data_IF_204953471297
#
_entry.id   IF_204953471297
#
_cell.length_a   1.000
_cell.length_b   1.000
_cell.length_c   1.000
_cell.angle_alpha   90.00
_cell.angle_beta   90.00
_cell.angle_gamma   90.00
#
_symmetry.space_group_name_H-M   'P 1'
#
loop_
_entity.id
_entity.type
_entity.pdbx_description
1 polymer ?
#
# COMPACT_ATOMS: atom_id res chain seq x y z
N UNK A 1 27.20 32.56 15.74
CA UNK A 1 26.44 31.86 16.41
C UNK A 1 25.62 31.27 15.77
N UNK A 2 26.61 29.74 14.89
CA UNK A 2 25.83 28.93 14.14
C UNK A 2 24.34 29.07 14.84
N UNK A 3 23.21 28.42 14.01
CA UNK A 3 21.95 28.25 14.55
C UNK A 3 22.11 26.66 15.41
N UNK A 4 21.34 25.87 16.31
CA UNK A 4 21.85 25.00 17.13
C UNK A 4 21.40 24.06 15.88
N UNK A 5 22.01 22.79 15.80
CA UNK A 5 22.13 21.87 14.63
C UNK A 5 20.59 21.13 14.46
N UNK A 6 19.68 22.08 13.80
CA UNK A 6 17.99 21.53 13.89
C UNK A 6 18.47 20.50 12.84
N UNK A 7 17.79 19.27 13.77
CA UNK A 7 17.67 17.93 13.27
C UNK A 7 17.00 17.57 11.85
N UNK A 8 17.86 17.10 11.12
CA UNK A 8 17.22 16.53 9.79
C UNK A 8 16.08 16.59 10.02
N UNK A 9 15.07 16.81 9.46
CA UNK A 9 13.36 16.77 9.65
C UNK A 9 12.95 15.62 9.57
N UNK A 10 13.70 15.19 7.79
CA UNK A 10 13.36 13.48 7.78
C UNK A 10 13.61 12.36 8.77
N UNK A 11 15.13 12.51 9.41
CA UNK A 11 15.01 11.61 10.51
C UNK A 11 14.24 11.65 11.86
N UNK A 12 13.47 13.04 11.97
CA UNK A 12 12.33 13.21 13.22
C UNK A 12 11.31 12.73 12.73
N UNK A 13 11.21 12.73 11.47
CA UNK A 13 9.77 11.95 10.84
C UNK A 13 10.24 10.38 10.72
N UNK A 14 11.43 10.09 10.12
CA UNK A 14 12.18 8.27 10.36
C UNK A 14 11.62 7.89 11.70
N UNK A 15 12.36 8.59 12.86
CA UNK A 15 12.23 8.47 14.44
C UNK A 15 10.89 7.98 14.72
N UNK A 16 9.33 8.62 14.25
CA UNK A 16 8.39 9.41 14.44
C UNK A 16 7.69 7.72 14.11
N UNK A 17 7.38 7.36 13.05
CA UNK A 17 7.04 6.16 12.18
C UNK A 17 7.80 4.35 12.90
N UNK A 18 8.98 4.92 13.37
CA UNK A 18 9.59 3.12 13.53
C UNK A 18 8.91 2.49 15.02
N UNK A 19 8.48 3.18 15.86
CA UNK A 19 7.74 2.48 16.77
C UNK A 19 5.99 1.92 16.33
N UNK A 20 5.51 2.84 15.58
CA UNK A 20 4.11 2.17 14.92
C UNK A 20 4.75 1.38 13.49
N UNK A 21 5.44 1.37 12.86
CA UNK A 21 5.96 0.33 12.06
C UNK A 21 5.80 -1.05 12.79
N UNK A 22 7.14 -0.52 13.61
CA UNK A 22 7.21 -2.34 14.47
C UNK A 22 5.91 -2.75 14.91
N UNK A 23 4.73 -1.98 15.41
CA UNK A 23 3.69 -2.57 15.89
C UNK A 23 2.84 -3.74 14.28
N UNK A 24 3.23 -3.38 13.31
CA UNK A 24 2.56 -3.89 11.93
C UNK A 24 3.41 -4.85 11.91
N UNK A 25 4.59 -4.93 11.79
CA UNK A 25 5.17 -5.93 11.73
C UNK A 25 5.64 -7.02 12.85
N UNK A 26 5.58 -7.08 14.15
CA UNK A 26 5.73 -7.86 14.97
C UNK A 26 4.02 -8.40 14.85
N UNK A 27 3.21 -7.56 14.22
CA UNK A 27 1.60 -8.38 14.62
C UNK A 27 0.91 -9.58 14.50
N UNK A 28 0.56 -10.17 15.52
CA UNK A 28 -0.31 -11.24 15.86
C UNK A 28 -0.48 -12.62 14.38
N UNK A 29 -1.21 -11.28 13.19
CA UNK A 29 -1.92 -12.18 11.98
C UNK A 29 -0.67 -12.71 11.71
N UNK A 30 0.41 -12.36 11.20
CA UNK A 30 1.54 -13.48 10.72
C UNK A 30 1.45 -14.70 11.32
N UNK A 31 1.59 -15.14 12.49
CA UNK A 31 1.94 -16.24 13.60
C UNK A 31 -0.06 -16.75 13.22
N UNK A 32 -1.01 -16.11 12.72
CA UNK A 32 -1.83 -16.80 12.59
C UNK A 32 -2.31 -17.45 11.09
N UNK A 33 -1.44 -17.38 10.20
CA UNK A 33 -1.79 -17.62 9.18
C UNK A 33 -1.19 -19.09 9.18
N UNK A 34 -2.13 -20.29 9.80
CA UNK A 34 -1.67 -21.57 10.25
C UNK A 34 -2.58 -22.89 9.20
N UNK A 35 -3.50 -21.99 8.40
CA UNK A 35 -4.30 -23.03 7.41
C UNK A 35 -4.56 -21.76 6.42
N UNK A 36 -5.21 -22.83 5.35
CA UNK A 36 -5.58 -22.54 4.47
C UNK A 36 -6.99 -21.25 4.57
N UNK A 37 -7.42 -22.00 5.61
CA UNK A 37 -9.07 -21.50 6.02
C UNK A 37 -8.59 -19.66 6.60
N UNK A 38 -7.39 -19.96 7.42
CA UNK A 38 -7.09 -18.17 7.74
C UNK A 38 -6.24 -17.42 6.62
N UNK A 39 -5.80 -18.23 5.82
CA UNK A 39 -5.04 -17.43 4.66
C UNK A 39 -5.85 -16.88 3.89
N UNK A 40 -6.88 -17.71 3.42
CA UNK A 40 -8.53 -17.01 2.84
C UNK A 40 -8.95 -15.87 3.43
N UNK A 41 -9.19 -16.03 4.87
CA UNK A 41 -9.89 -14.81 5.72
C UNK A 41 -8.63 -13.01 5.57
N UNK A 42 -7.29 -14.03 5.49
CA UNK A 42 -6.64 -12.22 5.46
C UNK A 42 -6.28 -12.36 4.24
N UNK A 43 -6.61 -12.91 3.11
CA UNK A 43 -6.52 -12.28 1.39
C UNK A 43 -8.24 -11.86 1.20
N UNK A 44 -9.06 -12.24 2.07
CA UNK A 44 -10.52 -11.31 1.60
C UNK A 44 -10.58 -9.70 2.14
N UNK A 45 -9.52 -9.40 3.35
CA UNK A 45 -9.09 -8.40 3.97
C UNK A 45 -8.25 -7.30 3.03
N UNK A 46 -7.01 -8.40 2.70
CA UNK A 46 -5.69 -7.70 2.39
C UNK A 46 -6.16 -7.53 0.66
N UNK A 47 -7.02 -8.15 0.24
CA UNK A 47 -6.93 -7.47 -1.17
C UNK A 47 -7.85 -5.66 -1.62
N UNK A 48 -8.40 -5.54 -0.22
CA UNK A 48 -8.10 -4.00 -0.25
C UNK A 48 -7.35 -3.35 -0.54
N UNK A 49 -6.44 -3.63 0.97
CA UNK A 49 -5.20 -3.26 0.89
C UNK A 49 -4.36 -3.20 -0.58
N UNK A 50 -4.17 -4.00 -1.41
CA UNK A 50 -3.63 -4.21 -2.67
C UNK A 50 -4.28 -3.17 -3.44
N UNK A 51 -5.58 -2.87 -3.78
CA UNK A 51 -6.32 -1.99 -4.83
C UNK A 51 -5.94 -0.35 -4.00
N UNK A 52 -5.91 -0.29 -2.76
CA UNK A 52 -5.47 1.13 -1.90
C UNK A 52 -4.30 1.59 -2.48
N UNK A 53 -3.20 0.61 -2.39
CA UNK A 53 -1.75 0.91 -3.23
C UNK A 53 -1.94 1.76 -4.32
N UNK A 54 -2.30 0.90 -5.34
CA UNK A 54 -2.85 1.77 -6.59
C UNK A 54 -3.32 2.93 -6.28
N UNK A 55 -4.32 3.24 -5.80
CA UNK A 55 -5.32 4.62 -5.18
C UNK A 55 -4.10 5.94 -5.11
N UNK A 56 -2.76 5.35 -3.90
CA UNK A 56 -1.84 6.08 -3.80
C UNK A 56 -1.05 6.80 -5.06
N UNK A 57 -0.77 5.08 -5.49
CA UNK A 57 0.73 5.62 -6.44
C UNK A 57 -0.25 6.14 -7.68
N UNK A 58 -1.56 6.37 -8.34
CA UNK A 58 -2.08 7.23 -8.93
C UNK A 58 -2.25 8.36 -8.77
N UNK A 59 -2.37 8.47 -7.38
CA UNK A 59 -2.48 10.07 -7.52
C UNK A 59 -1.07 10.88 -7.31
N UNK A 60 0.29 9.91 -6.65
CA UNK A 60 1.31 10.29 -6.73
C UNK A 60 1.23 10.99 -8.66
N UNK A 61 1.02 9.74 -9.44
CA UNK A 61 1.16 9.68 -11.01
C UNK A 61 1.20 11.24 -11.23
N UNK A 62 -0.32 11.01 -10.88
CA UNK A 62 -1.40 12.52 -11.83
C UNK A 62 0.01 13.59 -11.11
N UNK A 63 0.39 14.11 -9.64
CA UNK A 63 0.77 15.25 -9.18
C UNK A 63 2.23 15.10 -9.73
N UNK A 64 3.15 14.01 -10.17
CA UNK A 64 4.35 14.05 -10.43
C UNK A 64 4.50 13.85 -11.71
N UNK A 65 3.94 13.14 -12.53
CA UNK A 65 4.43 12.92 -13.92
C UNK A 65 2.94 13.84 -14.77
N UNK A 66 2.88 13.05 -15.72
CA UNK A 66 2.04 14.16 -16.94
C UNK A 66 1.50 13.07 -17.76
N UNK A 67 -0.13 13.19 -17.43
CA UNK A 67 -1.20 12.28 -17.31
C UNK A 67 -1.74 12.91 -18.41
N UNK A 68 -1.56 14.22 -19.17
CA UNK A 68 -2.25 14.62 -20.08
C UNK A 68 -2.27 14.94 -21.30
N UNK A 69 -3.20 14.73 -22.45
CA UNK A 69 -3.15 14.52 -23.74
C UNK A 69 -1.88 15.80 -24.39
N UNK A 70 -2.02 16.98 -23.48
CA UNK A 70 -1.19 18.46 -23.61
C UNK A 70 0.44 18.35 -23.32
N UNK A 71 1.08 17.14 -23.49
CA UNK A 71 1.88 16.58 -22.91
C UNK A 71 3.34 17.51 -22.62
N UNK A 72 3.67 17.95 -21.77
CA UNK A 72 4.68 18.66 -21.16
C UNK A 72 5.58 17.54 -20.00
N UNK A 73 6.63 17.92 -19.98
CA UNK A 73 7.19 17.52 -18.43
C UNK A 73 7.46 18.02 -17.32
N UNK A 74 6.82 17.61 -16.58
CA UNK A 74 6.23 17.94 -15.12
C UNK A 74 7.40 17.70 -13.93
N UNK A 75 8.21 18.73 -13.35
CA UNK A 75 9.12 18.44 -12.35
C UNK A 75 10.29 18.01 -12.30
N UNK A 76 10.72 17.05 -11.42
CA UNK A 76 12.07 16.66 -11.51
C UNK A 76 12.13 14.62 -12.37
N UNK A 77 13.33 14.73 -13.53
CA UNK A 77 13.36 13.70 -14.16
C UNK A 77 13.53 12.25 -13.52
N UNK A 78 14.16 12.29 -12.02
CA UNK A 78 14.20 11.40 -11.25
C UNK A 78 13.13 10.77 -10.60
N UNK A 79 11.99 12.50 -10.50
CA UNK A 79 10.51 11.58 -9.84
C UNK A 79 9.26 10.54 -11.05
N UNK A 80 9.74 11.64 -11.82
CA UNK A 80 9.13 10.89 -12.92
C UNK A 80 9.49 9.45 -13.46
N UNK A 81 10.80 9.19 -13.35
CA UNK A 81 11.00 7.72 -13.67
C UNK A 81 10.84 7.02 -12.15
N UNK A 82 11.09 7.18 -10.78
CA UNK A 82 10.91 5.89 -9.65
C UNK A 82 9.03 6.37 -10.16
N UNK A 83 8.09 6.76 -10.20
CA UNK A 83 6.78 6.77 -10.18
C UNK A 83 6.08 5.72 -11.71
N UNK A 84 6.77 6.14 -12.53
CA UNK A 84 6.84 5.46 -13.39
C UNK A 84 6.92 3.93 -13.99
N UNK A 85 8.08 3.63 -13.01
CA UNK A 85 8.74 2.46 -12.89
C UNK A 85 7.86 1.65 -12.40
N UNK A 86 7.56 2.10 -10.80
CA UNK A 86 6.08 1.55 -9.94
C UNK A 86 5.32 1.50 -10.69
N UNK A 87 4.60 2.37 -11.59
CA UNK A 87 3.52 1.71 -12.13
C UNK A 87 3.71 0.58 -13.50
N UNK A 88 4.65 0.70 -14.05
CA UNK A 88 5.11 -0.17 -15.09
C UNK A 88 4.72 -1.73 -14.05
N UNK A 89 5.59 -1.75 -12.93
CA UNK A 89 5.63 -3.04 -12.11
C UNK A 89 4.19 -3.39 -11.62
N UNK A 90 3.50 -2.48 -11.29
CA UNK A 90 1.88 -2.61 -10.23
C UNK A 90 0.69 -2.56 -11.28
N UNK A 91 0.46 -1.77 -12.33
CA UNK A 91 -0.30 -1.99 -13.54
C UNK A 91 0.25 -3.40 -14.65
N UNK A 92 1.04 -3.34 -14.84
CA UNK A 92 1.22 -4.38 -16.09
C UNK A 92 2.68 -5.27 -15.70
N UNK A 93 2.98 -5.96 -14.26
CA UNK A 93 3.64 -6.47 -13.93
C UNK A 93 4.27 -7.41 -15.52
N UNK A 94 5.63 -7.89 -16.14
CA UNK A 94 6.10 -9.17 -16.31
C UNK A 94 6.14 -10.30 -15.50
N UNK A 95 4.97 -11.08 -15.24
CA UNK A 95 4.69 -12.04 -14.11
C UNK A 95 5.32 -13.28 -14.62
N UNK A 96 5.39 -13.69 -16.24
CA UNK A 96 6.51 -14.55 -16.49
C UNK A 96 6.26 -14.51 -18.16
N UNK A 97 7.74 -14.77 -18.59
CA UNK A 97 7.77 -13.91 -19.92
C UNK A 97 6.87 -13.83 -20.86
N UNK A 98 6.25 -12.49 -21.32
CA UNK A 98 5.79 -12.24 -22.49
C UNK A 98 3.82 -12.59 -21.50
N UNK A 99 3.73 -12.56 -20.35
CA UNK A 99 2.36 -12.42 -19.59
C UNK A 99 2.96 -11.48 -18.72
N UNK A 100 2.05 -10.46 -18.92
CA UNK A 100 1.46 -8.79 -18.48
C UNK A 100 0.51 -9.25 -17.48
N UNK A 101 0.09 -8.71 -16.04
CA UNK A 101 -0.40 -8.68 -15.39
C UNK A 101 -0.37 -7.71 -14.24
N UNK A 102 -1.68 -6.91 -14.19
CA UNK A 102 -1.49 -5.76 -12.93
C UNK A 102 -1.28 -6.87 -11.26
N UNK A 103 -0.62 -6.48 -10.60
CA UNK A 103 -0.63 -6.75 -9.28
C UNK A 103 -1.91 -7.59 -8.62
N UNK A 104 -3.04 -6.45 -9.13
CA UNK A 104 -4.49 -6.20 -8.18
C UNK A 104 -5.04 -7.92 -9.09
N UNK A 105 -5.02 -7.62 -10.19
CA UNK A 105 -5.46 -9.17 -11.23
C UNK A 105 -4.60 -10.52 -10.80
N UNK A 106 -3.17 -10.42 -10.31
CA UNK A 106 -2.62 -11.64 -9.69
C UNK A 106 -3.45 -11.82 -8.01
N UNK A 107 -2.98 -11.00 -7.72
CA UNK A 107 -3.99 -11.62 -6.12
C UNK A 107 -5.14 -11.77 -5.99
N UNK A 108 -5.85 -11.26 -7.19
CA UNK A 108 -7.70 -11.96 -7.26
C UNK A 108 -7.25 -13.13 -7.83
N UNK A 109 -6.43 -13.37 -8.72
CA UNK A 109 -6.22 -14.94 -9.15
C UNK A 109 -5.43 -15.74 -8.43
N UNK A 110 -4.74 -15.38 -7.72
CA UNK A 110 -4.54 -16.23 -6.05
C UNK A 110 -5.25 -16.59 -5.23
N UNK A 111 -6.15 -15.45 -4.79
CA UNK A 111 -7.77 -15.83 -4.03
C UNK A 111 -8.18 -16.81 -4.17
N UNK A 112 -8.11 -17.14 -6.40
CA UNK A 112 -9.62 -18.02 -6.89
C UNK A 112 -8.78 -19.16 -6.23
N UNK A 113 -7.47 -19.23 -6.74
CA UNK A 113 -5.81 -20.53 -6.27
C UNK A 113 -6.92 -21.17 -5.29
N UNK A 114 -6.34 -20.37 -4.40
CA UNK A 114 -6.87 -20.69 -2.68
C UNK A 114 -8.59 -20.97 -2.65
N UNK A 115 -9.51 -20.46 -3.14
CA UNK A 115 -10.79 -20.54 -2.69
C UNK A 115 -11.10 -20.20 -2.13
N UNK A 116 -10.54 -18.08 -1.47
CA UNK A 116 -10.83 -17.66 -1.26
C UNK A 116 -12.03 -16.18 -1.37
N UNK A 117 -13.36 -15.54 -0.28
CA UNK A 117 -14.29 -15.33 -1.23
C UNK A 117 -13.94 -13.63 -2.20
N UNK A 118 -13.93 -13.82 -3.02
CA UNK A 118 -13.30 -12.23 -4.23
C UNK A 118 -14.35 -11.96 -4.35
N UNK A 119 -15.49 -12.26 -4.11
CA UNK A 119 -17.03 -11.35 -4.57
C UNK A 119 -17.25 -10.07 -4.29
N UNK A 120 -16.69 -9.65 -2.77
CA UNK A 120 -16.96 -8.44 -2.31
C UNK A 120 -16.01 -7.39 -2.95
N UNK A 121 -14.40 -7.60 -3.22
CA UNK A 121 -13.57 -6.35 -4.15
C UNK A 121 -14.14 -6.97 -5.71
N UNK A 122 -14.19 -7.71 -6.19
CA UNK A 122 -15.12 -7.80 -7.76
C UNK A 122 -16.05 -6.43 -7.93
N UNK A 123 -17.34 -6.92 -7.05
CA UNK A 123 -18.77 -6.25 -6.60
C UNK A 123 -18.42 -4.57 -6.42
N UNK A 124 -17.06 -4.17 -5.59
CA UNK A 124 -16.61 -3.11 -5.57
C UNK A 124 -15.70 -2.67 -6.93
N UNK A 125 -14.81 -3.50 -7.69
CA UNK A 125 -14.84 -2.77 -9.00
C UNK A 125 -15.30 -2.89 -9.93
N UNK A 126 -16.52 -3.59 -10.56
CA UNK A 126 -17.49 -3.42 -10.31
C UNK A 126 -18.11 -2.08 -10.35
N UNK A 127 -18.76 -2.05 -9.21
CA UNK A 127 -19.35 -0.29 -8.94
C UNK A 127 -18.71 0.65 -9.43
N UNK A 128 -16.95 0.91 -8.88
CA UNK A 128 -15.91 1.72 -9.92
C UNK A 128 -16.61 2.07 -11.07
N UNK A 129 -16.32 0.64 -11.88
CA UNK A 129 -16.40 0.85 -13.21
C UNK A 129 -17.77 1.60 -13.66
N UNK A 130 -18.74 1.18 -13.12
CA UNK A 130 -19.95 2.41 -13.52
C UNK A 130 -19.94 3.72 -12.61
N UNK A 131 -18.71 4.70 -12.29
CA UNK A 131 -17.97 5.07 -11.48
C UNK A 131 -18.96 6.11 -10.22
N UNK A 132 -19.05 5.19 -9.59
CA UNK A 132 -19.46 5.21 -8.31
C UNK A 132 -17.85 5.71 -7.80
N UNK A 133 -18.45 6.87 -6.44
CA UNK A 133 -16.96 7.26 -5.59
C UNK A 133 -17.13 6.10 -5.16
N UNK A 134 -15.57 5.79 -4.65
CA UNK A 134 -14.87 4.77 -3.94
C UNK A 134 -15.23 4.56 -2.48
N UNK A 135 -15.28 6.18 -1.89
CA UNK A 135 -16.10 6.09 -0.48
C UNK A 135 -17.53 4.97 -0.27
N UNK A 136 -18.38 5.66 -1.81
CA UNK A 136 -19.75 4.94 -1.62
C UNK A 136 -19.59 3.08 -1.68
N UNK A 137 -18.93 3.43 -2.92
CA UNK A 137 -18.86 1.99 -3.24
C UNK A 137 -17.97 0.94 -1.87
N UNK A 138 -17.36 1.65 -1.06
CA UNK A 138 -16.98 0.89 0.39
C UNK A 138 -17.92 0.54 1.16
N UNK A 139 -18.94 1.65 1.00
CA UNK A 139 -19.91 1.50 2.26
C UNK A 139 -21.22 0.77 1.64
N UNK A 140 -21.39 0.26 0.44
CA UNK A 140 -21.94 -0.46 -0.53
C UNK A 140 -21.56 -1.64 -0.48
N UNK A 141 -20.68 -2.44 -0.52
CA UNK A 141 -19.56 -3.64 -0.48
C UNK A 141 -19.95 -4.07 0.88
N UNK A 142 -20.85 -3.13 1.90
CA UNK A 142 -20.87 -3.96 3.72
C UNK A 142 -19.65 -4.59 4.09
N UNK A 143 -18.42 -3.92 3.63
CA UNK A 143 -17.15 -4.46 4.28
C UNK A 143 -16.69 -4.39 5.71
N UNK A 144 -16.30 -5.21 6.43
CA UNK A 144 -15.98 -4.80 8.10
C UNK A 144 -15.52 -3.24 8.24
N UNK A 145 -15.33 -2.44 9.21
CA UNK A 145 -15.25 -1.57 9.31
C UNK A 145 -13.57 -1.09 9.06
N UNK A 146 -12.94 -1.76 9.49
CA UNK A 146 -11.36 -1.73 9.37
C UNK A 146 -11.02 -1.34 8.31
N UNK A 147 -11.71 -2.31 7.07
CA UNK A 147 -11.37 -2.07 5.61
C UNK A 147 -11.76 -1.09 5.53
N UNK A 148 -13.08 -0.22 5.46
CA UNK A 148 -13.60 0.82 4.78
C UNK A 148 -12.87 1.73 5.48
N UNK A 149 -12.67 1.93 6.85
CA UNK A 149 -11.80 2.79 7.51
C UNK A 149 -9.81 3.24 6.72
N UNK A 150 -9.51 1.98 6.79
CA UNK A 150 -8.48 1.71 6.36
C UNK A 150 -8.28 2.58 4.25
N UNK A 151 -9.04 1.80 3.85
CA UNK A 151 -9.18 1.84 2.19
C UNK A 151 -9.70 3.59 2.35
N UNK A 152 -11.03 3.98 2.75
CA UNK A 152 -11.67 5.23 2.67
C UNK A 152 -10.78 5.96 3.28
N UNK A 153 -9.77 6.23 4.38
CA UNK A 153 -9.09 7.01 4.85
C UNK A 153 -7.79 7.37 3.29
N UNK A 154 -7.34 6.01 3.10
CA UNK A 154 -6.33 6.25 2.28
C UNK A 154 -6.85 7.35 0.45
N UNK A 155 -8.44 6.92 0.21
CA UNK A 155 -8.97 7.58 -0.86
C UNK A 155 -8.98 8.84 -0.50
N UNK A 156 -9.36 9.49 0.52
CA UNK A 156 -9.52 10.44 1.30
C UNK A 156 -8.06 11.30 0.77
N UNK A 157 -6.94 10.75 1.76
CA UNK A 157 -5.69 11.13 1.45
C UNK A 157 -5.20 11.36 -0.42
N UNK A 158 -5.64 10.50 -0.90
CA UNK A 158 -5.24 10.18 -2.31
C UNK A 158 -5.62 11.23 -3.04
N UNK A 159 -7.31 11.55 -2.48
CA UNK A 159 -7.72 12.88 -3.71
C UNK A 159 -7.52 14.38 -3.01
N UNK A 160 -7.67 14.43 -1.72
CA UNK A 160 -7.51 15.66 -1.43
C UNK A 160 -6.13 16.16 -0.79
N UNK A 161 -5.13 15.43 -0.50
CA UNK A 161 -4.18 16.39 0.04
C UNK A 161 -2.65 16.26 -0.86
N UNK A 162 -1.86 17.34 -0.31
CA UNK A 162 -0.75 17.29 -0.92
C UNK A 162 -0.16 16.27 -1.10
N UNK A 163 0.49 16.38 -2.16
CA UNK A 163 1.35 15.08 -3.14
C UNK A 163 2.65 14.59 -1.79
N UNK A 164 3.03 15.91 -0.93
CA UNK A 164 4.13 15.57 0.36
C UNK A 164 3.21 14.17 1.28
N UNK A 165 2.28 14.48 1.42
CA UNK A 165 1.54 13.42 2.53
C UNK A 165 1.49 12.45 1.84
N UNK A 166 0.89 12.61 0.85
CA UNK A 166 0.38 10.93 0.00
C UNK A 166 2.02 10.50 -0.15
N UNK A 167 2.60 10.66 -0.68
CA UNK A 167 4.25 10.35 -0.82
C UNK A 167 4.87 9.78 0.37
N UNK A 168 4.91 10.23 1.93
CA UNK A 168 5.08 10.22 3.18
C UNK A 168 4.31 8.45 3.02
N UNK A 169 2.86 8.37 3.19
CA UNK A 169 1.85 7.65 3.39
C UNK A 169 2.60 6.54 2.65
N UNK A 170 2.60 6.76 1.07
CA UNK A 170 3.26 5.82 0.41
C UNK A 170 4.39 4.98 0.96
N UNK A 171 5.93 5.61 0.97
CA UNK A 171 6.50 5.82 1.58
C UNK A 171 6.79 4.89 3.03
N UNK A 172 6.44 4.95 3.80
CA UNK A 172 6.14 4.30 5.25
C UNK A 172 5.39 3.48 5.20
N UNK A 173 4.11 3.73 4.77
CA UNK A 173 2.72 2.87 5.12
C UNK A 173 2.92 1.53 3.85
N UNK A 174 3.49 1.72 2.76
CA UNK A 174 3.54 1.00 1.98
C UNK A 174 4.83 0.30 1.60
N UNK A 175 5.83 0.97 0.75
CA UNK A 175 7.23 0.96 -0.13
C UNK A 175 8.24 0.15 0.93
N UNK A 176 7.95 1.09 1.90
CA UNK A 176 9.44 0.45 3.23
C UNK A 176 8.75 -0.91 4.03
N UNK A 177 7.85 -0.65 4.44
CA UNK A 177 7.31 -1.36 4.82
C UNK A 177 6.90 -3.08 4.48
N UNK A 178 5.94 -2.86 2.97
CA UNK A 178 5.58 -4.31 2.61
C UNK A 178 6.70 -5.96 2.15
N UNK A 179 7.81 -5.43 1.72
CA UNK A 179 8.88 -6.15 1.67
C UNK A 179 9.30 -7.13 3.15
N UNK A 180 9.52 -6.07 4.20
CA UNK A 180 9.06 -6.86 5.27
C UNK A 180 8.13 -7.88 5.60
N UNK A 181 7.17 -7.00 5.33
CA UNK A 181 5.67 -7.94 5.96
C UNK A 181 5.65 -8.94 5.23
N UNK A 182 5.98 -8.85 3.47
CA UNK A 182 5.80 -10.14 2.87
C UNK A 182 6.27 -11.15 2.73
N UNK A 183 7.80 -11.25 3.47
CA UNK A 183 8.26 -12.27 3.90
C UNK A 183 7.71 -12.86 4.94
N UNK A 184 7.27 -12.34 5.96
CA UNK A 184 6.52 -12.72 7.37
C UNK A 184 5.04 -13.61 7.15
N UNK A 185 4.50 -13.25 5.63
CA UNK A 185 3.55 -14.07 5.06
C UNK A 185 3.82 -15.32 4.04
N UNK A 186 4.98 -14.76 3.28
CA UNK A 186 5.27 -15.87 2.40
C UNK A 186 6.34 -17.25 3.47
N UNK A 187 7.16 -17.08 4.70
CA UNK A 187 7.28 -17.93 5.72
C UNK A 187 6.04 -18.78 6.54
N UNK A 188 5.02 -18.35 6.32
CA UNK A 188 3.55 -19.11 6.50
C UNK A 188 3.00 -20.09 5.42
N UNK A 189 3.43 -19.73 4.21
CA UNK A 189 2.53 -20.06 2.95
C UNK A 189 2.52 -21.56 2.50
N UNK A 190 3.64 -22.14 2.75
CA UNK A 190 4.22 -23.25 2.26
C UNK A 190 4.43 -23.39 0.72
N UNK A 191 3.78 -24.27 0.32
CA UNK A 191 3.36 -24.73 -0.88
C UNK A 191 2.02 -24.88 -0.79
N UNK A 192 0.97 -24.76 -0.70
CA UNK A 192 -0.30 -24.62 -0.79
C UNK A 192 -0.86 -23.24 -1.98
N UNK A 193 -0.13 -22.26 -1.69
CA UNK A 193 -0.59 -21.07 -3.01
C UNK A 193 0.55 -20.70 -3.48
N UNK A 194 0.79 -21.42 -4.80
CA UNK A 194 2.04 -21.13 -5.85
C UNK A 194 1.88 -19.57 -6.28
N UNK A 195 0.67 -19.20 -6.82
CA UNK A 195 0.43 -17.87 -7.04
C UNK A 195 0.31 -16.88 -6.37
N UNK A 196 -0.08 -16.83 -5.02
CA UNK A 196 0.29 -15.70 -3.85
C UNK A 196 1.73 -15.82 -3.50
N UNK A 197 2.29 -16.80 -3.76
CA UNK A 197 4.07 -17.10 -3.38
C UNK A 197 4.66 -16.05 -4.59
N UNK A 198 4.38 -16.19 -5.63
CA UNK A 198 4.94 -15.56 -6.57
C UNK A 198 4.28 -14.06 -6.40
N UNK A 199 3.59 -13.45 -6.34
CA UNK A 199 2.75 -12.20 -5.82
C UNK A 199 3.79 -11.81 -4.81
N UNK A 200 3.74 -12.24 -3.61
CA UNK A 200 4.91 -11.92 -2.18
C UNK A 200 6.03 -11.76 -3.26
N UNK A 201 6.74 -12.40 -4.05
CA UNK A 201 8.36 -12.82 -4.38
C UNK A 201 8.58 -11.55 -5.58
N UNK A 202 7.59 -11.01 -5.97
CA UNK A 202 7.49 -9.79 -7.03
C UNK A 202 7.80 -8.72 -6.23
N UNK A 203 7.16 -8.35 -5.29
CA UNK A 203 7.55 -6.93 -4.52
C UNK A 203 8.57 -7.37 -3.85
N UNK A 204 9.29 -8.40 -3.26
CA UNK A 204 10.29 -8.79 -2.50
C UNK A 204 11.70 -8.18 -3.71
N UNK A 205 11.54 -8.60 -4.76
CA UNK A 205 12.22 -8.45 -5.80
C UNK A 205 12.48 -7.06 -6.26
N UNK A 206 11.39 -6.26 -6.92
CA UNK A 206 10.85 -5.01 -7.00
C UNK A 206 11.49 -3.86 -6.02
N UNK A 207 10.73 -4.21 -5.25
CA UNK A 207 10.82 -2.99 -3.78
C UNK A 207 12.27 -2.55 -3.13
N UNK A 208 13.10 -3.81 -3.29
CA UNK A 208 14.61 -4.23 -2.15
C UNK A 208 15.63 -3.27 -2.88
N UNK A 209 15.20 -2.68 -3.91
CA UNK A 209 16.82 -2.49 -4.71
C UNK A 209 16.81 -0.75 -5.03
N UNK A 210 15.76 -0.43 -5.24
CA UNK A 210 16.07 0.80 -6.29
C UNK A 210 15.08 1.87 -5.65
N UNK A 211 13.75 1.21 -5.24
CA UNK A 211 12.78 2.20 -5.18
C UNK A 211 12.63 3.17 -3.50
N UNK A 212 12.90 2.62 -2.80
CA UNK A 212 13.31 3.10 -1.47
C UNK A 212 14.15 4.19 -1.52
N UNK A 213 15.21 4.30 -1.66
CA UNK A 213 16.27 5.91 -1.64
C UNK A 213 15.60 6.77 -2.34
N UNK A 214 15.21 6.14 -3.25
CA UNK A 214 14.79 7.19 -4.50
C UNK A 214 13.06 7.94 -4.13
N UNK A 215 12.39 7.32 -3.15
CA UNK A 215 11.13 7.41 -2.51
C UNK A 215 11.48 8.32 -1.56
N UNK A 216 12.79 8.20 -0.13
CA UNK A 216 13.21 9.26 0.65
C UNK A 216 13.53 10.31 -0.28
N UNK A 217 14.04 10.10 -1.23
CA UNK A 217 14.81 11.88 -2.01
C UNK A 217 13.69 12.29 -2.58
N UNK A 218 12.19 12.13 -3.04
CA UNK A 218 11.17 11.91 -3.39
C UNK A 218 10.60 13.08 -2.18
N UNK A 219 10.16 12.38 -1.61
CA UNK A 219 9.92 12.93 0.13
C UNK A 219 10.40 14.05 0.77
N UNK A 220 12.17 14.12 0.86
CA UNK A 220 12.69 15.50 1.25
C UNK A 220 12.59 16.67 -0.11
N UNK A 221 12.07 16.15 -1.27
CA UNK A 221 12.09 17.29 -2.46
C UNK A 221 10.49 18.14 -2.09
N UNK A 222 9.73 17.29 -1.69
CA UNK A 222 8.55 17.50 -2.00
C UNK A 222 8.14 18.70 -0.57
N UNK A 223 8.53 18.32 0.74
CA UNK A 223 8.70 18.87 1.70
C UNK A 223 9.42 20.06 1.68
N UNK A 224 10.68 20.09 1.10
CA UNK A 224 11.52 21.28 0.77
C UNK A 224 11.97 21.39 2.56
N UNK A 225 11.90 22.92 2.66
CA UNK A 225 12.24 23.74 4.25
C UNK A 225 11.41 24.30 4.34
N UNK A 226 10.16 23.72 4.18
CA UNK A 226 8.77 23.97 4.85
C UNK A 226 8.65 23.56 5.84
N UNK A 227 8.39 23.58 7.19
CA UNK A 227 8.53 22.78 8.40
C UNK A 227 7.11 22.27 8.72
N UNK A 228 6.03 23.05 8.31
CA UNK A 228 4.89 22.37 8.07
C UNK A 228 4.49 21.35 7.17
N UNK A 229 5.19 21.05 6.27
CA UNK A 229 5.06 20.07 5.14
C UNK A 229 5.60 18.53 5.93
N UNK A 230 6.36 18.94 6.66
CA UNK A 230 7.01 17.67 7.59
C UNK A 230 6.29 17.43 8.56
N UNK A 231 5.45 18.07 8.79
CA UNK A 231 4.66 17.60 10.38
C UNK A 231 3.59 17.01 9.67
N UNK A 232 2.97 17.50 8.43
CA UNK A 232 1.57 17.12 7.74
C UNK A 232 2.15 15.82 7.26
N UNK A 233 3.66 15.54 6.66
CA UNK A 233 3.99 14.54 5.93
C UNK A 233 3.79 13.54 7.43
N UNK A 234 4.73 13.50 8.03
CA UNK A 234 4.51 12.40 9.62
C UNK A 234 3.28 12.60 10.48
N UNK A 235 2.04 12.97 10.20
CA UNK A 235 0.87 12.70 10.71
C UNK A 235 0.53 11.69 9.52
N UNK A 236 0.66 11.70 8.33
CA UNK A 236 0.19 11.04 7.19
C UNK A 236 0.78 9.72 7.36
N UNK A 237 1.95 9.44 7.85
CA UNK A 237 2.83 8.11 7.82
C UNK A 237 2.60 7.51 8.93
N UNK A 238 2.44 8.66 10.05
CA UNK A 238 1.77 7.16 11.31
C UNK A 238 0.29 6.85 11.27
N UNK A 239 -0.45 8.06 10.77
CA UNK A 239 -2.05 7.13 10.28
C UNK A 239 -1.49 6.36 9.56
N UNK A 240 -1.22 6.20 8.28
CA UNK A 240 -1.52 4.90 7.56
C UNK A 240 -0.94 3.71 8.29
N UNK A 241 0.04 3.49 9.25
CA UNK A 241 0.85 2.80 9.94
C UNK A 241 0.00 1.96 10.64
N UNK A 242 -1.23 3.46 11.44
CA UNK A 242 -1.94 2.87 12.64
C UNK A 242 -3.26 2.08 12.22
N UNK A 243 -3.65 2.54 10.41
CA UNK A 243 -4.88 1.95 10.03
C UNK A 243 -4.43 0.66 9.49
N UNK A 244 -3.66 0.43 9.20
CA UNK A 244 -2.51 -0.72 8.69
C UNK A 244 -2.60 -1.50 9.74
N UNK A 245 -2.62 -1.29 10.97
CA UNK A 245 -2.38 -1.94 12.08
C UNK A 245 -4.13 -3.05 12.84
N UNK A 246 -4.66 -1.95 12.84
CA UNK A 246 -6.59 -1.55 12.71
C UNK A 246 -6.92 -2.70 11.77
N UNK A 247 -6.03 -2.63 10.19
CA UNK A 247 -6.58 -3.74 8.78
C UNK A 247 -6.47 -5.24 9.66
N UNK A 248 -5.29 -5.25 10.04
CA UNK A 248 -4.89 -6.44 10.71
C UNK A 248 -5.52 -7.15 12.23
N UNK A 249 -6.05 -6.30 13.03
CA UNK A 249 -6.73 -6.28 13.88
C UNK A 249 -7.70 -6.90 13.42
N UNK A 250 -8.67 -6.17 12.87
CA UNK A 250 -9.80 -6.90 11.91
C UNK A 250 -9.56 -8.53 11.62
N UNK A 251 -8.60 -8.34 10.49
CA UNK A 251 -8.24 -9.89 10.26
C UNK A 251 -8.04 -10.84 11.49
N UNK A 252 -7.45 -10.89 12.41
CA UNK A 252 -7.58 -11.52 13.49
C UNK A 252 -8.52 -11.76 14.48
N UNK A 253 -9.60 -10.53 14.29
CA UNK A 253 -10.70 -10.67 15.46
C UNK A 253 -11.46 -11.55 14.20
N UNK A 254 -11.67 -11.62 12.85
CA UNK A 254 -12.73 -12.48 12.17
C UNK A 254 -11.88 -14.12 12.25
N UNK A 255 -10.99 -14.19 11.66
CA UNK A 255 -10.50 -15.54 11.80
C UNK A 255 -11.17 -16.42 13.36
N UNK A 256 -10.62 -15.31 14.39
CA UNK A 256 -10.99 -16.34 15.55
C UNK A 256 -12.52 -16.36 15.39
N UNK A 257 -13.71 -15.08 14.96
CA UNK A 257 -15.05 -15.32 15.04
C UNK A 257 -15.09 -17.01 14.12
N UNK A 258 -14.09 -17.24 13.02
CA UNK A 258 -14.65 -18.18 12.53
C UNK A 258 -14.05 -19.63 12.68
N UNK A 259 -13.40 -19.71 13.78
CA UNK A 259 -12.65 -20.76 14.90
C UNK A 259 -14.29 -21.14 15.87
N UNK A 260 -15.16 -20.93 15.55
CA UNK A 260 -16.34 -21.10 16.82
C UNK A 260 -17.23 -21.47 15.73
#
# INVERSE_FOLDING_TARGET
MDPPDELDPFLVLEAAVAGPRHKVLAHPVYRNLSSVEELRCFMEFHVFAVWDFMTLLKSLQVSLTCVDIAWQPTGHAGTRRLINEIVLGEETDEVMPGQYRSHLELYIEAMEEVGADSRKIRGFLEDLSFGMDPEQALERARLPECVRAFSGWTWRLARQAPAYEVAAAFLFGREDLIPEMFRKVLTQLGEDAPTLGLYLERHIELDEGQHGPMARDLLRSLCGDVHGNWIDARNAAVSSLSLRKALWDGVVEEMAANSV
#
